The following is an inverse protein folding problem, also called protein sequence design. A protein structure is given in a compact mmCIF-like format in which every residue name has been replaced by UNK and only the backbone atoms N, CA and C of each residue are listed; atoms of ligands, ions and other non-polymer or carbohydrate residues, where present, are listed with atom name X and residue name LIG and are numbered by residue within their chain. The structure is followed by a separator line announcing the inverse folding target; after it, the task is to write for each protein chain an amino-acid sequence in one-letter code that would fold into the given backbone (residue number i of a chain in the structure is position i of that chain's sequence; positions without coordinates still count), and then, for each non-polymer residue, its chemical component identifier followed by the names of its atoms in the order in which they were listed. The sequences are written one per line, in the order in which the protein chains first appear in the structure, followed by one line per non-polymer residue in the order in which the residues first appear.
data_IF_282536017252
#
_entry.id   IF_282536017252
#
_cell.length_a   1.000
_cell.length_b   1.000
_cell.length_c   1.000
_cell.angle_alpha   90.00
_cell.angle_beta   90.00
_cell.angle_gamma   90.00
#
_symmetry.space_group_name_H-M   'P 1'
#
loop_
_entity.id
_entity.type
_entity.pdbx_description
1 polymer ?
#
# COMPACT_ATOMS: atom_id res chain seq x y z
N UNK A 1 7.68 5.34 -11.04
CA UNK A 1 6.83 6.41 -10.05
C UNK A 1 7.77 5.77 -8.62
N UNK A 2 8.09 6.35 -7.66
CA UNK A 2 8.39 5.69 -6.40
C UNK A 2 7.32 5.31 -5.32
N UNK A 3 7.85 4.08 -5.03
CA UNK A 3 6.94 3.34 -4.08
C UNK A 3 7.03 3.80 -2.01
N UNK A 4 6.03 2.75 -1.43
CA UNK A 4 6.62 2.44 -0.43
C UNK A 4 8.10 1.34 -0.02
N UNK A 5 8.65 1.19 0.70
CA UNK A 5 9.99 0.12 0.30
C UNK A 5 9.29 -1.47 0.23
N UNK A 6 7.71 -1.33 0.66
CA UNK A 6 7.37 -2.75 0.31
C UNK A 6 5.81 -2.18 0.46
N UNK A 7 4.66 -2.27 -0.55
CA UNK A 7 3.39 -2.39 -0.28
C UNK A 7 2.19 -3.27 -1.54
N UNK A 8 1.88 -3.95 -0.87
CA UNK A 8 0.99 -5.10 -1.57
C UNK A 8 -1.01 -4.85 -1.31
N UNK A 9 -1.59 -5.73 -1.89
CA UNK A 9 -3.08 -5.70 -1.46
C UNK A 9 -3.08 -6.69 -0.81
N UNK A 10 -4.11 -6.36 -0.37
CA UNK A 10 -4.49 -7.48 1.48
C UNK A 10 -5.00 -8.47 0.72
N UNK A 11 -4.87 -9.78 0.50
CA UNK A 11 -5.88 -11.09 0.25
C UNK A 11 -7.20 -10.86 1.22
N UNK A 12 -8.19 -11.69 0.66
CA UNK A 12 -9.24 -11.69 1.54
C UNK A 12 -8.74 -13.44 2.41
N UNK A 13 -9.22 -13.20 3.82
CA UNK A 13 -9.07 -13.98 4.71
C UNK A 13 -7.81 -14.25 4.62
N UNK A 14 -6.47 -13.19 4.76
CA UNK A 14 -5.57 -13.18 5.33
C UNK A 14 -4.91 -11.58 6.06
N UNK A 15 -4.67 -12.30 7.40
CA UNK A 15 -3.87 -11.06 8.12
C UNK A 15 -3.22 -10.32 7.96
N UNK A 16 -3.46 -9.14 8.44
CA UNK A 16 -2.57 -7.81 7.77
C UNK A 16 -1.27 -8.11 8.09
N UNK A 17 -0.89 -8.55 9.18
CA UNK A 17 0.57 -8.83 9.76
C UNK A 17 0.96 -9.86 8.51
N UNK A 18 0.03 -10.85 8.71
CA UNK A 18 0.74 -12.18 7.38
C UNK A 18 1.22 -11.85 6.64
N UNK A 19 -0.07 -11.11 5.74
CA UNK A 19 0.56 -10.42 4.01
C UNK A 19 1.67 -9.58 4.29
N UNK A 20 1.96 -8.39 5.26
CA UNK A 20 3.08 -7.60 5.09
C UNK A 20 4.62 -8.42 5.30
N UNK A 21 4.75 -9.85 5.89
CA UNK A 21 5.54 -10.22 6.27
C UNK A 21 5.90 -10.90 4.66
N UNK A 22 4.86 -11.91 4.31
CA UNK A 22 4.92 -12.29 2.62
C UNK A 22 5.55 -10.92 1.81
N UNK A 23 4.71 -10.23 1.88
CA UNK A 23 5.48 -9.02 1.17
C UNK A 23 6.91 -8.52 1.25
N UNK A 24 7.65 -8.66 2.13
CA UNK A 24 8.64 -7.97 2.62
C UNK A 24 9.42 -9.11 1.93
N UNK A 25 9.20 -10.12 2.07
CA UNK A 25 9.88 -11.62 1.73
C UNK A 25 10.37 -10.75 -0.12
N UNK A 26 9.07 -10.92 -1.14
CA UNK A 26 8.76 -10.98 -2.48
C UNK A 26 9.55 -9.71 -3.05
N UNK A 27 8.88 -8.65 -2.13
CA UNK A 27 9.31 -7.17 -3.17
C UNK A 27 10.89 -6.88 -2.89
N UNK A 28 11.10 -7.11 -1.15
CA UNK A 28 12.48 -6.51 -0.88
C UNK A 28 13.50 -7.60 -0.60
N UNK A 29 13.23 -8.62 -0.03
CA UNK A 29 14.08 -10.05 -0.05
C UNK A 29 14.23 -9.94 1.71
N UNK A 30 12.98 -9.07 2.77
CA UNK A 30 13.31 -8.87 3.81
C UNK A 30 13.12 -10.31 4.11
N UNK A 31 13.90 -10.79 5.25
CA UNK A 31 13.76 -12.76 5.73
C UNK A 31 12.85 -12.46 6.70
N UNK A 32 12.30 -13.36 7.17
CA UNK A 32 10.59 -13.78 8.22
C UNK A 32 11.66 -13.48 10.12
N UNK A 33 12.82 -13.50 9.94
CA UNK A 33 13.68 -13.19 11.02
C UNK A 33 13.47 -11.88 11.06
N UNK A 34 13.31 -10.74 10.06
CA UNK A 34 13.34 -9.41 10.88
C UNK A 34 11.89 -8.86 10.33
N UNK A 35 11.38 -9.18 8.94
CA UNK A 35 9.96 -8.75 8.95
C UNK A 35 9.13 -9.01 9.97
N UNK A 36 8.89 -10.16 10.67
CA UNK A 36 7.85 -10.35 11.86
C UNK A 36 8.07 -9.32 12.51
N UNK A 37 9.19 -8.35 13.20
CA UNK A 37 9.10 -7.52 13.92
C UNK A 37 8.49 -6.26 13.57
N UNK A 38 8.02 -6.23 12.41
CA UNK A 38 7.32 -5.22 11.86
C UNK A 38 6.28 -4.35 12.76
N UNK A 39 6.14 -3.89 13.40
CA UNK A 39 5.01 -2.81 14.30
C UNK A 39 3.88 -2.19 13.53
N UNK A 40 2.35 -2.46 13.56
CA UNK A 40 1.89 -1.78 13.20
C UNK A 40 1.65 -0.28 13.75
N UNK A 41 1.91 0.86 12.67
CA UNK A 41 1.82 2.30 13.37
C UNK A 41 0.44 2.91 13.17
N UNK A 42 -0.35 2.59 11.69
CA UNK A 42 -1.67 3.32 12.18
C UNK A 42 -2.54 2.53 10.82
N UNK A 43 -3.53 3.17 10.19
CA UNK A 43 -4.07 3.13 9.14
C UNK A 43 -4.41 4.64 8.40
N UNK A 44 -4.38 4.23 7.09
CA UNK A 44 -5.12 5.80 6.37
C UNK A 44 -6.17 5.36 5.42
N UNK A 45 -7.79 5.81 5.56
CA UNK A 45 -8.35 5.32 5.01
C UNK A 45 -7.86 6.71 3.63
N UNK A 46 -8.49 6.72 2.17
CA UNK A 46 -8.84 7.12 1.23
C UNK A 46 -10.04 7.04 0.41
N UNK A 47 -10.56 8.31 -0.32
CA UNK A 47 -11.44 7.34 -1.23
C UNK A 47 -11.04 8.05 -2.54
N UNK A 48 -11.23 7.77 -3.42
CA UNK A 48 -10.84 8.59 -5.40
C UNK A 48 -12.59 8.14 -5.64
N UNK A 49 -13.12 9.64 -6.36
CA UNK A 49 -13.86 9.39 -6.60
C UNK A 49 -13.94 9.73 -8.31
N UNK A 50 -14.27 9.13 -9.13
CA UNK A 50 -14.06 9.41 -10.62
C UNK A 50 -15.06 9.31 -11.23
N UNK A 51 -15.93 9.92 -11.46
CA UNK A 51 -16.97 10.10 -12.14
C UNK A 51 -18.55 8.98 -11.87
N UNK A 52 -18.88 8.24 -11.82
CA UNK A 52 -19.47 7.46 -10.79
C UNK A 52 -18.57 6.32 -10.19
N UNK A 53 -17.49 6.24 -10.36
CA UNK A 53 -16.57 4.77 -9.67
C UNK A 53 -16.03 5.60 -8.27
N UNK A 54 -16.61 5.10 -7.43
CA UNK A 54 -15.65 5.56 -5.90
C UNK A 54 -15.14 4.35 -5.78
N UNK A 55 -13.81 4.55 -5.48
CA UNK A 55 -12.69 3.45 -4.47
C UNK A 55 -12.58 4.25 -3.59
N UNK A 56 -12.73 3.09 -2.49
CA UNK A 56 -12.56 3.03 -0.85
C UNK A 56 -11.33 2.34 -0.85
N UNK A 57 -9.84 2.92 -0.30
CA UNK A 57 -9.16 1.78 0.22
C UNK A 57 -8.73 2.50 1.78
N UNK A 58 -8.15 1.21 2.53
CA UNK A 58 -7.41 1.39 3.85
C UNK A 58 -6.03 0.87 3.42
N UNK A 59 -4.98 2.24 3.70
CA UNK A 59 -3.97 0.96 3.96
C UNK A 59 -3.23 1.55 5.35
N UNK A 60 -3.09 0.35 5.16
CA UNK A 60 -2.66 -0.17 7.02
C UNK A 60 -1.17 -0.41 6.59
N UNK A 61 -0.71 0.64 8.05
CA UNK A 61 0.65 0.91 7.82
C UNK A 61 1.27 0.27 8.45
N UNK A 62 2.93 -0.42 8.74
CA UNK A 62 3.58 -1.10 9.30
C UNK A 62 5.20 0.07 9.50
N UNK A 63 5.67 -0.06 10.70
CA UNK A 63 7.25 -0.02 10.59
C UNK A 63 7.58 -0.93 10.71
N UNK A 64 8.96 -1.18 10.12
CA UNK A 64 10.02 -1.95 10.18
C UNK A 64 11.61 -1.47 10.71
N UNK A 65 12.30 -1.86 11.97
CA UNK A 65 13.58 -1.17 11.93
C UNK A 65 14.56 -2.20 11.14
N UNK A 66 15.54 -2.04 9.96
CA UNK A 66 16.11 -2.52 9.39
C UNK A 66 17.69 -2.68 9.94
N UNK A 67 18.68 -3.10 9.78
CA UNK A 67 19.86 -3.20 10.59
C UNK A 67 20.59 -1.78 9.61
N UNK A 68 21.32 -1.28 10.32
CA UNK A 68 22.66 -0.68 9.56
C UNK A 68 23.51 -1.49 8.22
N UNK A 69 23.04 -0.78 7.36
CA UNK A 69 23.32 -1.44 6.14
C UNK A 69 22.71 -2.76 4.79
N UNK A 70 21.78 -2.77 5.58
CA UNK A 70 20.59 -3.59 4.45
C UNK A 70 20.50 -3.05 2.78
N UNK A 71 20.84 -3.88 2.64
CA UNK A 71 20.35 -4.04 1.17
C UNK A 71 19.44 -4.42 0.58
N UNK A 72 18.04 -4.32 0.20
CA UNK A 72 16.88 -4.85 -0.43
C UNK A 72 17.48 -5.15 -1.66
N UNK A 73 16.51 -6.29 -2.10
CA UNK A 73 16.80 -7.04 -2.77
C UNK A 73 15.20 -7.39 -3.62
N UNK A 74 14.94 -7.11 -4.81
CA UNK A 74 13.77 -7.64 -6.10
C UNK A 74 13.73 -8.69 -6.05
N UNK A 75 12.79 -9.99 -5.39
CA UNK A 75 12.79 -11.28 -6.01
C UNK A 75 12.14 -11.96 -6.86
N UNK A 76 10.64 -10.62 -6.55
CA UNK A 76 9.85 -10.93 -8.07
C UNK A 76 9.66 -10.13 -9.26
N UNK A 77 10.74 -9.49 -9.61
CA UNK A 77 10.29 -8.59 -10.59
C UNK A 77 9.52 -7.41 -9.76
N UNK A 78 8.33 -7.30 -9.30
CA UNK A 78 7.84 -6.10 -9.14
C UNK A 78 8.23 -4.62 -8.66
N UNK A 79 9.77 -4.86 -7.94
CA UNK A 79 10.53 -3.48 -7.99
C UNK A 79 11.21 -3.35 -8.84
N UNK A 80 11.16 -2.10 -9.35
CA UNK A 80 12.44 -2.07 -10.71
C UNK A 80 14.23 -1.74 -9.89
N UNK A 81 14.33 -0.55 -9.22
CA UNK A 81 15.42 -0.26 -8.14
C UNK A 81 14.96 -0.01 -6.91
N UNK A 82 15.77 0.02 -5.93
CA UNK A 82 15.52 0.87 -4.25
C UNK A 82 16.66 2.10 -4.45
N UNK A 83 16.11 2.98 -3.63
CA UNK A 83 16.66 4.20 -3.27
C UNK A 83 16.62 4.52 -2.02
N UNK A 84 17.76 4.67 -0.74
CA UNK A 84 17.83 5.15 0.55
C UNK A 84 17.67 6.89 0.05
N UNK A 85 16.27 7.18 0.83
CA UNK A 85 16.69 8.97 1.31
C UNK A 85 16.15 9.30 2.51
N UNK A 86 17.34 10.06 2.99
CA UNK A 86 16.96 10.43 4.07
C UNK A 86 16.06 11.30 4.51
N UNK A 87 15.15 10.95 5.37
CA UNK A 87 13.57 11.46 6.26
C UNK A 87 13.74 13.26 5.65
N UNK A 88 14.39 13.52 6.07
CA UNK A 88 14.32 15.11 6.17
C UNK A 88 14.18 15.61 4.27
N UNK A 89 14.36 14.46 3.40
CA UNK A 89 14.25 14.97 2.45
C UNK A 89 13.14 14.32 1.84
N UNK A 90 12.37 13.32 2.41
CA UNK A 90 11.03 12.51 2.58
C UNK A 90 9.72 13.66 2.27
N UNK A 91 9.69 14.96 3.09
CA UNK A 91 8.57 15.52 2.85
C UNK A 91 8.74 16.66 1.53
N UNK A 92 9.45 16.68 1.03
CA UNK A 92 9.63 17.43 -0.35
C UNK A 92 9.17 16.50 -1.63
N UNK A 93 9.19 14.81 -1.31
CA UNK A 93 9.08 14.55 -2.39
C UNK A 93 7.22 14.62 -2.72
N UNK A 94 6.69 14.70 -4.09
CA UNK A 94 5.56 14.59 -4.68
C UNK A 94 4.93 12.81 -3.69
N UNK A 95 3.97 12.85 -3.58
CA UNK A 95 3.15 11.48 -3.69
C UNK A 95 3.42 10.78 -4.48
N UNK A 96 3.96 10.90 -5.81
CA UNK A 96 4.76 9.46 -6.68
C UNK A 96 6.31 9.81 -6.57
N UNK A 97 7.25 10.24 -5.78
CA UNK A 97 8.20 9.97 -5.08
C UNK A 97 9.02 9.67 -3.64
N UNK A 98 7.77 8.63 -3.02
CA UNK A 98 8.05 8.53 -1.88
C UNK A 98 9.18 7.27 -2.02
N UNK A 99 10.12 7.24 -0.94
CA UNK A 99 10.57 5.86 -0.06
C UNK A 99 11.03 6.15 0.90
N UNK A 100 9.90 5.37 1.90
CA UNK A 100 10.03 5.81 3.60
C UNK A 100 10.27 4.11 3.76
N UNK A 101 10.66 3.78 5.09
CA UNK A 101 10.64 2.38 5.44
C UNK A 101 9.23 2.37 6.44
N UNK A 102 7.93 2.40 5.35
CA UNK A 102 7.11 2.57 5.88
C UNK A 102 6.51 1.32 4.69
N UNK A 103 5.58 0.27 5.13
CA UNK A 103 5.12 -0.18 4.56
C UNK A 103 3.63 -0.23 4.51
N UNK A 104 2.75 -0.24 3.59
CA UNK A 104 1.28 -0.18 3.58
C UNK A 104 0.46 -0.95 2.85
N UNK A 105 -0.28 -1.56 3.88
CA UNK A 105 -1.04 -2.74 2.91
C UNK A 105 -2.54 -2.27 2.62
N UNK A 106 -2.85 -2.05 0.77
CA UNK A 106 -4.00 -1.76 0.46
C UNK A 106 -5.25 -2.91 0.40
N UNK A 107 -6.16 -2.13 1.31
CA UNK A 107 -7.35 -2.99 1.72
C UNK A 107 -8.49 -1.97 0.49
N UNK A 108 -8.68 -2.47 0.13
CA UNK A 108 -10.08 -2.23 -1.22
C UNK A 108 -11.35 -2.61 -0.05
N UNK A 109 -12.06 -1.50 0.62
CA UNK A 109 -13.34 -1.56 1.35
C UNK A 109 -14.77 -1.91 0.45
N UNK A 110 -14.71 -2.37 -0.96
CA UNK A 110 -15.90 -2.06 -1.55
C UNK A 110 -16.27 -3.52 -1.61
N UNK A 111 -17.18 -3.76 -0.04
CA UNK A 111 -18.01 -4.52 0.02
C UNK A 111 -19.67 -4.21 -0.21
N UNK A 112 -19.92 -2.71 -1.37
CA UNK A 112 -21.43 -2.89 -2.31
C UNK A 112 -20.96 -2.24 -3.48
N UNK A 113 -21.35 -3.54 -4.30
CA UNK A 113 -21.71 -2.90 -6.25
C UNK A 113 -22.68 -1.67 -5.22
N UNK A 114 -22.59 -0.90 -5.68
CA UNK A 114 -23.82 -0.08 -6.13
C UNK A 114 -24.05 0.14 -7.58
N UNK A 115 -24.83 -0.44 -8.09
CA UNK A 115 -25.19 0.40 -9.01
C UNK A 115 -26.55 1.23 -9.23
N UNK A 116 -25.71 2.22 -9.31
CA UNK A 116 -26.55 3.56 -9.30
C UNK A 116 -27.53 3.69 -10.75
N UNK A 117 -28.81 3.43 -10.31
CA UNK A 117 -29.71 3.31 -11.36
C UNK A 117 -29.59 5.08 -12.10
N UNK A 118 -29.85 5.42 -13.12
CA UNK A 118 -30.04 6.52 -13.74
C UNK A 118 -31.70 6.36 -14.04
N UNK A 119 -32.50 6.71 -14.56
CA UNK A 119 -33.98 6.53 -14.52
C UNK A 119 -33.75 7.63 -15.76
N UNK A 120 -33.98 7.60 -16.48
CA UNK A 120 -34.31 8.53 -17.45
C UNK A 120 -35.92 9.04 -16.96
N UNK A 121 -35.89 10.50 -16.83
CA UNK A 121 -37.14 11.03 -16.33
C UNK A 121 -38.12 10.76 -17.15
N UNK A 122 -39.59 10.30 -17.06
CA UNK A 122 -40.41 10.14 -18.03
C UNK A 122 -40.56 11.44 -18.66
N UNK A 123 -40.64 11.31 -20.00
CA UNK A 123 -41.02 12.27 -20.96
C UNK A 123 -42.39 12.24 -20.65
N UNK A 124 -42.80 13.69 -20.00
CA UNK A 124 -43.77 14.50 -20.06
C UNK A 124 -44.10 15.51 -21.41
N UNK A 125 -44.75 14.69 -22.05
CA UNK A 125 -45.25 15.53 -23.30
C UNK A 125 -44.60 16.21 -24.48
#
# INVERSE_FOLDING_TARGET
MLDHLVAGGLPHNMKCKENIVKEYQEEAGIPKSISTAAAPAGAVSDMDISGYCCKRDVLFSYDLKLTDGFVPNKEDGEVHSFKLIPVNHVAGLRFSDLVVLWASLISCLDTGTMALSSRSPPLED
#
